data_IF_255224417637
#
_entry.id   IF_255224417637
#
_cell.length_a   1.000
_cell.length_b   1.000
_cell.length_c   1.000
_cell.angle_alpha   90.00
_cell.angle_beta   90.00
_cell.angle_gamma   90.00
#
_symmetry.space_group_name_H-M   'P 1'
#
loop_
_entity.id
_entity.type
_entity.pdbx_description
1 polymer ?
#
# COMPACT_ATOMS: atom_id res chain seq x y z
N UNK A 1 7.78 -0.57 -25.55
CA UNK A 1 7.99 0.62 -24.56
C UNK A 1 7.97 0.24 -22.95
N UNK A 2 9.45 0.43 -22.52
CA UNK A 2 10.04 -0.26 -21.20
C UNK A 2 9.50 0.55 -20.43
N UNK A 3 8.40 -0.03 -19.54
CA UNK A 3 8.08 1.06 -18.00
C UNK A 3 9.41 0.73 -17.05
N UNK A 4 10.43 -0.20 -17.21
CA UNK A 4 11.70 0.08 -16.37
C UNK A 4 12.45 1.27 -16.90
N UNK A 5 12.21 1.18 -17.92
CA UNK A 5 13.73 2.13 -18.48
C UNK A 5 13.01 3.63 -18.70
N UNK A 6 11.39 3.95 -18.51
CA UNK A 6 10.55 5.19 -18.24
C UNK A 6 11.25 4.96 -16.78
N UNK A 7 10.61 4.33 -15.84
CA UNK A 7 10.82 4.20 -14.48
C UNK A 7 12.07 5.13 -14.14
N UNK A 8 13.27 4.75 -15.03
CA UNK A 8 14.78 4.80 -14.82
C UNK A 8 15.13 6.38 -15.00
N UNK A 9 14.02 7.10 -15.89
CA UNK A 9 14.67 8.02 -16.64
C UNK A 9 13.76 9.44 -15.76
N UNK A 10 12.50 8.58 -14.84
CA UNK A 10 11.58 9.38 -13.50
C UNK A 10 12.46 9.74 -12.38
N UNK A 11 13.64 8.33 -12.28
CA UNK A 11 14.05 8.78 -10.91
C UNK A 11 15.11 9.67 -10.25
N UNK A 12 15.70 10.19 -11.95
CA UNK A 12 16.47 11.37 -12.25
C UNK A 12 16.18 12.43 -11.38
N UNK A 13 14.96 12.73 -11.57
CA UNK A 13 14.28 13.76 -10.24
C UNK A 13 13.47 13.61 -9.15
N UNK A 14 14.65 13.13 -7.86
CA UNK A 14 14.17 12.74 -6.41
C UNK A 14 13.36 13.97 -6.35
N UNK A 15 12.04 13.98 -5.91
CA UNK A 15 11.20 14.89 -5.27
C UNK A 15 11.55 14.53 -4.11
N UNK A 16 11.34 16.09 -3.31
CA UNK A 16 12.16 15.74 -1.95
C UNK A 16 11.24 14.98 -1.34
N UNK A 17 11.75 14.28 0.32
CA UNK A 17 10.92 13.16 0.99
C UNK A 17 9.95 14.07 1.52
N UNK A 18 8.25 14.04 1.55
CA UNK A 18 7.29 14.25 2.48
C UNK A 18 7.61 15.21 3.72
N UNK A 19 8.17 16.46 3.98
CA UNK A 19 8.35 16.91 5.22
C UNK A 19 7.64 16.83 6.40
N UNK A 20 7.85 17.53 7.40
CA UNK A 20 6.41 17.66 8.57
C UNK A 20 5.76 19.09 7.91
N UNK A 21 6.17 19.97 7.65
CA UNK A 21 5.51 21.30 7.18
C UNK A 21 4.61 20.75 6.08
N UNK A 22 5.23 19.87 5.11
CA UNK A 22 4.25 19.47 3.91
C UNK A 22 2.56 18.46 4.69
N UNK A 23 3.57 17.74 5.83
CA UNK A 23 2.33 17.09 6.08
C UNK A 23 1.21 17.91 6.76
N UNK A 24 1.66 19.14 7.52
CA UNK A 24 0.79 20.04 8.20
C UNK A 24 0.13 20.95 7.35
N UNK A 25 1.09 21.40 6.04
CA UNK A 25 0.05 22.27 5.09
C UNK A 25 -1.29 21.34 4.41
N UNK A 26 -0.80 19.88 4.07
CA UNK A 26 -2.08 19.04 3.55
C UNK A 26 -2.85 18.51 4.71
N UNK A 27 -3.00 18.61 5.86
CA UNK A 27 -3.87 17.68 6.99
C UNK A 27 -4.96 18.07 6.76
N UNK A 28 -5.22 19.58 6.36
CA UNK A 28 -6.88 19.84 6.33
C UNK A 28 -7.49 19.07 4.74
N UNK A 29 -6.87 18.45 4.12
CA UNK A 29 -7.39 18.05 2.94
C UNK A 29 -7.43 16.42 3.09
N UNK A 30 -6.83 16.02 3.56
CA UNK A 30 -6.60 14.57 4.08
C UNK A 30 -8.13 13.76 3.30
N UNK A 31 -9.01 14.38 3.51
CA UNK A 31 -10.22 13.53 2.80
C UNK A 31 -10.46 14.17 1.46
N UNK A 32 -9.92 15.34 0.81
CA UNK A 32 -9.76 15.00 -0.43
C UNK A 32 -8.79 14.23 -1.35
N UNK A 33 -8.08 14.04 -0.38
CA UNK A 33 -6.43 13.08 -0.70
C UNK A 33 -7.21 12.08 -1.25
N UNK A 34 -7.78 11.35 -0.40
CA UNK A 34 -8.60 9.99 0.45
C UNK A 34 -9.55 9.74 -0.62
N UNK A 35 -10.31 10.93 -0.62
CA UNK A 35 -11.56 10.01 -1.81
C UNK A 35 -11.07 10.56 -3.34
N UNK A 36 -9.92 11.12 -4.29
CA UNK A 36 -9.04 10.81 -4.65
C UNK A 36 -8.32 9.51 -5.47
N UNK A 37 -8.71 8.79 -4.65
CA UNK A 37 -7.48 7.52 -4.01
C UNK A 37 -8.84 6.40 -4.26
N UNK A 38 -10.28 6.70 -4.27
CA UNK A 38 -10.92 5.91 -3.78
C UNK A 38 -11.15 5.38 -5.87
N UNK A 39 -11.48 3.90 -5.90
CA UNK A 39 -11.45 3.24 -7.18
C UNK A 39 -10.00 3.32 -7.72
N UNK A 40 -8.89 3.15 -7.16
CA UNK A 40 -7.76 2.89 -6.91
C UNK A 40 -6.71 1.83 -6.54
N UNK A 41 -6.22 1.45 -7.61
CA UNK A 41 -4.56 0.64 -7.00
C UNK A 41 -3.47 1.69 -7.25
N UNK A 42 -3.33 1.50 -5.81
CA UNK A 42 -1.95 2.60 -5.46
C UNK A 42 -0.46 1.36 -5.50
N UNK A 43 0.28 1.78 -6.68
CA UNK A 43 1.67 0.76 -6.22
C UNK A 43 2.87 1.80 -5.49
N UNK A 44 3.21 0.86 -4.46
CA UNK A 44 3.64 1.92 -3.43
C UNK A 44 5.30 1.24 -3.01
N UNK A 45 6.12 1.66 -3.47
CA UNK A 45 7.75 1.53 -2.97
C UNK A 45 8.59 2.38 -1.68
N UNK A 46 9.67 1.80 -1.37
CA UNK A 46 10.35 2.33 -0.48
C UNK A 46 9.87 2.38 1.02
N UNK A 47 8.74 1.87 1.80
CA UNK A 47 8.90 1.99 3.17
C UNK A 47 10.17 0.61 3.22
N UNK A 48 10.66 0.77 4.74
CA UNK A 48 11.67 0.15 5.40
C UNK A 48 11.62 -1.64 5.55
N UNK A 49 9.97 -1.87 5.62
CA UNK A 49 9.77 -3.11 6.15
C UNK A 49 8.80 -4.03 5.25
N UNK A 50 7.97 -3.67 4.01
CA UNK A 50 7.52 -4.16 3.13
C UNK A 50 8.01 -4.79 1.97
N UNK A 51 9.28 -3.51 1.64
CA UNK A 51 9.36 -3.45 -0.15
C UNK A 51 8.26 -3.07 -0.59
N UNK A 52 8.15 -3.55 -2.15
CA UNK A 52 7.44 -3.05 -3.08
C UNK A 52 5.41 -3.44 -2.23
N UNK A 53 4.50 -3.14 -2.28
CA UNK A 53 3.40 -3.34 -1.74
C UNK A 53 2.44 -2.70 -2.57
N UNK A 54 0.96 -3.33 -2.96
CA UNK A 54 -0.02 -2.69 -3.85
C UNK A 54 -1.07 -2.18 -2.40
N UNK A 55 -1.74 -0.56 -2.71
CA UNK A 55 -2.51 -0.33 -1.80
C UNK A 55 -4.01 -0.54 -2.98
N UNK A 56 -5.35 -0.91 -2.56
CA UNK A 56 -6.31 -1.19 -3.14
C UNK A 56 -7.36 0.18 -2.54
N UNK A 57 -8.02 0.76 -3.14
CA UNK A 57 -8.62 1.55 -2.45
C UNK A 57 -10.50 1.26 -3.16
N UNK A 58 -11.52 0.68 -2.72
CA UNK A 58 -12.66 0.63 -3.48
C UNK A 58 -13.20 1.88 -3.36
N UNK A 59 -14.47 1.97 -3.56
CA UNK A 59 -15.43 3.12 -4.26
C UNK A 59 -16.11 3.24 -2.90
N UNK A 60 -16.30 2.55 -1.52
CA UNK A 60 -16.51 2.74 -0.69
C UNK A 60 -16.09 3.43 0.79
N UNK A 61 -14.62 3.21 0.07
CA UNK A 61 -13.55 4.09 1.05
C UNK A 61 -13.17 2.24 1.81
N UNK A 62 -13.03 1.30 1.45
CA UNK A 62 -12.50 0.05 2.31
C UNK A 62 -10.93 0.23 1.21
N UNK A 63 -10.14 0.07 2.56
CA UNK A 63 -8.51 -0.04 2.24
C UNK A 63 -8.03 -1.27 1.83
N UNK A 64 -7.17 -2.09 1.33
CA UNK A 64 -6.72 -3.48 0.87
C UNK A 64 -5.42 -2.84 0.71
N UNK A 65 -4.47 -3.28 1.62
CA UNK A 65 -3.02 -3.36 1.32
C UNK A 65 -2.52 -4.70 0.81
N UNK A 66 -1.99 -4.75 0.21
CA UNK A 66 -1.16 -6.67 -0.57
C UNK A 66 0.38 -6.07 -0.51
N UNK A 67 1.06 -7.17 0.23
CA UNK A 67 2.27 -7.15 0.03
C UNK A 67 2.67 -8.11 -0.18
N UNK A 68 3.45 -9.23 -1.55
CA UNK A 68 4.09 -10.26 -1.47
C UNK A 68 5.20 -10.08 -1.58
N UNK A 69 5.62 -11.52 -1.11
CA UNK A 69 7.29 -11.78 -0.72
C UNK A 69 7.81 -12.44 -1.42
N UNK A 70 9.07 -12.78 -1.38
CA UNK A 70 9.79 -13.24 -2.36
C UNK A 70 9.50 -14.92 -2.63
N UNK A 71 9.26 -15.35 -1.46
CA UNK A 71 9.27 -16.99 -1.30
C UNK A 71 7.64 -17.40 -1.63
N UNK A 72 7.05 -16.83 -2.11
CA UNK A 72 5.65 -16.73 -2.64
C UNK A 72 4.33 -16.73 -1.14
N UNK A 73 4.96 -15.96 -0.22
CA UNK A 73 4.05 -15.67 1.25
C UNK A 73 3.30 -14.37 0.60
N UNK A 74 2.33 -14.00 1.41
CA UNK A 74 1.92 -12.39 0.94
C UNK A 74 1.21 -12.13 2.41
N UNK A 75 1.12 -11.16 2.66
CA UNK A 75 0.36 -10.19 3.88
C UNK A 75 -0.72 -9.32 3.60
N UNK A 76 -2.06 -9.38 3.71
CA UNK A 76 -2.89 -8.53 3.50
C UNK A 76 -3.14 -7.81 4.56
N UNK A 77 -3.42 -6.34 4.58
CA UNK A 77 -4.31 -5.65 5.79
C UNK A 77 -5.54 -5.18 4.96
N UNK A 78 -6.51 -4.92 6.12
CA UNK A 78 -8.03 -4.57 5.49
C UNK A 78 -8.26 -3.29 6.02
N UNK A 79 -9.10 -2.33 5.84
CA UNK A 79 -9.42 -1.27 7.04
C UNK A 79 -9.69 -0.34 5.75
N UNK A 80 -9.57 0.88 6.41
CA UNK A 80 -10.79 2.23 6.15
C UNK A 80 -9.57 3.16 5.87
N UNK A 81 -9.89 4.77 5.84
CA UNK A 81 -8.94 5.95 5.29
C UNK A 81 -7.79 5.95 6.60
N UNK A 82 -8.03 4.88 8.26
CA UNK A 82 -7.31 5.85 9.29
C UNK A 82 -6.10 4.78 9.39
N UNK A 83 -6.32 3.15 8.82
CA UNK A 83 -5.54 2.19 9.15
C UNK A 83 -6.32 0.66 8.73
N UNK A 84 -5.26 -0.17 8.91
CA UNK A 84 -5.65 -1.23 9.07
C UNK A 84 -6.45 -1.91 10.52
N UNK A 85 -7.69 -2.70 10.14
CA UNK A 85 -8.10 -3.23 11.69
C UNK A 85 -7.84 -5.02 11.58
N UNK A 86 -7.81 -5.64 10.27
CA UNK A 86 -7.64 -7.30 10.15
C UNK A 86 -6.57 -7.42 9.05
N UNK A 87 -5.37 -8.61 9.51
CA UNK A 87 -4.36 -8.84 8.80
C UNK A 87 -4.70 -10.03 8.57
N UNK A 88 -4.20 -10.26 7.05
CA UNK A 88 -4.30 -11.83 7.05
C UNK A 88 -3.11 -12.34 6.22
N UNK A 89 -2.58 -13.52 6.65
CA UNK A 89 -1.50 -14.07 6.24
C UNK A 89 -1.63 -15.29 5.26
N UNK A 90 -0.87 -15.38 4.05
CA UNK A 90 -0.91 -16.08 3.35
C UNK A 90 0.20 -16.98 2.93
N UNK A 91 0.10 -18.22 2.53
CA UNK A 91 1.02 -18.86 2.18
C UNK A 91 1.54 -19.09 0.52
N UNK A 92 2.47 -19.83 -0.11
CA UNK A 92 2.20 -20.11 -1.09
C UNK A 92 0.74 -20.59 -1.96
N UNK A 93 0.60 -20.15 -2.93
CA UNK A 93 -1.44 -20.91 -3.61
C UNK A 93 -1.99 -20.35 -2.93
N UNK A 94 -2.08 -18.79 -2.42
CA UNK A 94 -2.85 -18.22 -1.42
C UNK A 94 -3.62 -18.55 -0.91
N UNK A 95 -2.83 -19.78 0.38
CA UNK A 95 -3.38 -20.29 1.19
C UNK A 95 -3.29 -19.78 2.44
N UNK A 96 -4.86 -19.36 2.88
CA UNK A 96 -4.68 -18.45 4.03
C UNK A 96 -4.20 -19.67 5.92
N UNK A 97 -2.94 -18.83 5.99
CA UNK A 97 -2.46 -19.30 6.71
C UNK A 97 -2.92 -18.85 8.64
N UNK A 98 -3.09 -17.24 8.92
CA UNK A 98 -3.16 -16.52 9.46
C UNK A 98 -3.96 -15.50 9.65
N UNK A 99 -4.88 -15.02 10.45
CA UNK A 99 -5.60 -13.67 10.64
C UNK A 99 -5.13 -13.59 12.28
N UNK A 100 -5.68 -12.08 12.43
CA UNK A 100 -5.15 -11.40 13.35
C UNK A 100 -6.50 -9.79 13.36
N UNK A 101 -7.35 -9.95 14.40
CA UNK A 101 -7.79 -8.82 14.74
C UNK A 101 -6.37 -7.67 14.93
N UNK A 102 -6.58 -6.63 14.20
CA UNK A 102 -5.96 -5.08 15.08
C UNK A 102 -6.80 -4.17 15.64
N UNK A 103 -6.16 -4.20 16.74
CA UNK A 103 -6.78 -3.14 17.47
C UNK A 103 -6.52 -1.13 16.73
N UNK A 104 -7.18 -0.12 17.30
CA UNK A 104 -6.82 0.90 16.41
C UNK A 104 -6.03 1.93 16.98
N UNK A 105 -4.66 1.76 15.92
CA UNK A 105 -3.60 2.71 16.27
C UNK A 105 -2.32 1.88 16.17
N UNK A 106 -2.86 0.16 15.73
CA UNK A 106 -1.77 -0.66 15.33
C UNK A 106 -0.84 -0.35 14.41
N UNK A 107 -1.47 -0.25 13.33
CA UNK A 107 -0.99 0.09 12.01
C UNK A 107 -2.20 0.72 11.54
N UNK A 108 -1.72 2.37 11.26
CA UNK A 108 -2.59 3.28 10.52
C UNK A 108 -1.54 3.77 9.45
N UNK A 109 -2.38 4.69 8.61
CA UNK A 109 -2.04 4.74 7.58
C UNK A 109 -2.33 6.10 7.17
N UNK A 110 -1.52 7.45 6.30
CA UNK A 110 -2.62 8.06 5.34
C UNK A 110 -2.15 7.96 3.93
N UNK A 111 -2.93 8.37 3.25
CA UNK A 111 -2.95 7.83 2.06
C UNK A 111 -2.94 9.34 0.91
N UNK A 112 -1.78 9.35 0.21
CA UNK A 112 -1.43 10.83 -0.64
C UNK A 112 -1.20 10.42 -2.10
N UNK A 113 -1.31 11.23 -2.98
CA UNK A 113 -1.27 10.53 -4.22
C UNK A 113 -0.03 10.75 -5.01
N UNK A 114 0.78 11.23 -4.18
CA UNK A 114 1.82 11.07 -4.06
C UNK A 114 2.92 10.40 -3.10
N UNK A 115 2.68 10.13 -1.95
CA UNK A 115 3.45 9.19 -0.97
C UNK A 115 2.59 8.96 0.08
N UNK A 116 2.82 7.36 1.30
CA UNK A 116 1.88 7.17 1.59
C UNK A 116 2.69 7.22 2.85
N UNK A 117 2.07 7.86 4.15
CA UNK A 117 2.66 7.88 6.01
C UNK A 117 2.47 6.53 6.29
N UNK A 118 3.04 5.96 6.56
CA UNK A 118 2.74 4.48 7.88
C UNK A 118 3.21 5.01 9.34
N UNK A 119 2.09 4.74 10.29
CA UNK A 119 2.66 4.69 11.74
C UNK A 119 1.83 3.51 12.88
N UNK A 120 2.66 3.64 13.60
CA UNK A 120 2.05 2.38 14.52
C UNK A 120 2.90 1.73 15.33
N UNK A 121 2.63 0.64 16.56
CA UNK A 121 3.95 0.03 17.29
C UNK A 121 3.43 -1.91 15.67
N UNK A 122 2.52 -1.51 14.81
CA UNK A 122 3.49 -2.66 13.91
C UNK A 122 4.57 -2.62 13.04
N UNK A 123 4.66 -1.27 12.72
CA UNK A 123 6.51 -0.85 12.25
C UNK A 123 7.82 -1.58 13.04
N UNK A 124 8.92 -1.44 12.44
CA UNK A 124 9.60 -1.91 13.24
C UNK A 124 10.13 -0.14 13.91
N UNK A 125 10.85 -0.52 15.31
CA UNK A 125 11.24 1.13 15.79
C UNK A 125 12.17 1.68 15.06
N UNK A 126 11.66 2.84 15.00
CA UNK A 126 12.42 4.24 14.11
C UNK A 126 12.92 5.27 15.03
N UNK A 127 13.86 6.09 14.76
CA UNK A 127 13.84 7.42 15.36
C UNK A 127 12.98 8.47 14.68
N UNK A 128 12.67 7.86 13.78
CA UNK A 128 11.66 8.61 12.79
C UNK A 128 10.16 8.65 13.23
N UNK A 129 9.19 9.15 14.13
CA UNK A 129 7.93 9.08 14.14
C UNK A 129 6.88 8.24 13.44
N UNK A 130 7.39 8.30 11.99
CA UNK A 130 6.48 7.84 10.61
C UNK A 130 7.54 7.46 9.92
N UNK A 131 7.42 6.22 9.08
CA UNK A 131 7.78 5.77 7.72
C UNK A 131 6.99 6.21 6.41
N UNK A 132 7.43 6.48 5.42
CA UNK A 132 7.11 6.77 4.52
C UNK A 132 7.31 5.60 3.03
N UNK A 133 6.27 5.23 2.80
CA UNK A 133 5.84 4.58 1.22
C UNK A 133 6.23 5.58 -0.03
N UNK A 134 6.70 5.67 -1.27
CA UNK A 134 6.48 6.82 -2.21
C UNK A 134 5.22 6.00 -2.99
N UNK A 135 4.70 6.64 -3.73
CA UNK A 135 3.26 6.28 -4.87
C UNK A 135 4.18 6.19 -6.11
N UNK A 136 4.56 5.31 -6.83
CA UNK A 136 5.28 5.00 -7.76
C UNK A 136 4.44 4.85 -9.78
N UNK A 137 3.03 4.52 -9.16
CA UNK A 137 2.12 4.14 -10.08
C UNK A 137 0.68 4.28 -9.40
N UNK A 138 -0.21 4.97 -9.97
CA UNK A 138 -1.87 4.42 -10.13
C UNK A 138 -2.61 4.26 -11.31
N UNK A 139 -3.27 2.90 -10.81
CA UNK A 139 -3.84 2.14 -11.64
C UNK A 139 -5.54 2.34 -11.46
N UNK A 140 -6.48 1.89 -12.14
CA UNK A 140 -7.97 1.62 -11.56
C UNK A 140 -8.60 0.56 -10.99
N UNK A 141 -9.03 0.57 -9.92
CA UNK A 141 -9.44 -0.43 -9.31
C UNK A 141 -11.01 -0.75 -8.60
N UNK A 142 -11.60 -1.34 -9.47
CA UNK A 142 -13.20 -1.38 -9.61
C UNK A 142 -13.94 -2.79 -9.14
N UNK A 143 -12.57 -3.29 -7.82
CA UNK A 143 -12.96 -4.60 -6.60
C UNK A 143 -13.25 -3.96 -5.40
N UNK A 144 -13.21 -4.52 -4.45
CA UNK A 144 -13.90 -4.39 -3.32
C UNK A 144 -12.64 -4.76 -2.28
N UNK A 145 -12.56 -4.39 -1.51
CA UNK A 145 -11.34 -4.05 -0.06
C UNK A 145 -11.60 -5.00 0.94
N UNK A 146 -12.25 -6.10 0.78
CA UNK A 146 -12.63 -7.41 1.50
C UNK A 146 -12.05 -8.75 1.52
N UNK A 147 -12.57 -9.33 2.64
CA UNK A 147 -11.55 -10.18 2.98
C UNK A 147 -11.55 -11.52 1.83
N UNK A 148 -12.82 -11.77 1.48
CA UNK A 148 -13.42 -12.48 0.11
C UNK A 148 -12.55 -12.05 -0.90
N UNK A 149 -12.40 -10.95 -1.39
CA UNK A 149 -11.12 -10.46 -2.57
C UNK A 149 -10.13 -11.02 -2.55
N UNK A 150 -9.19 -10.71 -1.04
CA UNK A 150 -7.65 -11.23 -0.74
C UNK A 150 -7.10 -12.13 -1.73
N UNK A 151 -7.62 -13.66 -1.84
CA UNK A 151 -6.86 -14.37 -2.33
C UNK A 151 -6.53 -14.16 -4.21
N UNK A 152 -7.62 -13.85 -5.02
CA UNK A 152 -7.72 -13.07 -6.16
C UNK A 152 -7.37 -11.86 -6.55
N UNK A 153 -6.81 -11.26 -5.87
CA UNK A 153 -6.09 -10.28 -5.46
C UNK A 153 -4.32 -10.68 -5.83
N UNK A 154 -4.24 -11.43 -4.45
CA UNK A 154 -3.11 -11.90 -4.63
C UNK A 154 -2.50 -12.73 -5.63
N UNK A 155 -3.46 -13.75 -6.39
CA UNK A 155 -3.09 -14.29 -7.73
C UNK A 155 -2.83 -13.11 -8.57
N UNK A 156 -3.57 -12.21 -8.89
CA UNK A 156 -3.41 -11.10 -10.09
C UNK A 156 -2.19 -10.60 -10.04
N UNK A 157 -1.64 -10.28 -8.77
CA UNK A 157 -0.64 -9.17 -8.57
C UNK A 157 0.29 -10.10 -8.78
N UNK A 158 0.98 -11.67 -8.51
CA UNK A 158 1.90 -12.58 -9.16
C UNK A 158 1.77 -12.94 -10.35
N UNK A 159 0.75 -12.42 -10.91
CA UNK A 159 0.87 -12.86 -12.23
C UNK A 159 1.35 -11.30 -13.46
N UNK A 160 0.83 -10.28 -12.63
CA UNK A 160 1.34 -9.07 -13.25
C UNK A 160 2.46 -8.66 -13.01
N UNK A 161 3.52 -9.18 -11.91
CA UNK A 161 4.86 -9.02 -11.99
C UNK A 161 5.53 -10.11 -12.40
N UNK A 162 5.34 -11.41 -12.58
CA UNK A 162 5.44 -12.09 -13.51
C UNK A 162 5.73 -12.36 -14.80
N UNK A 163 4.92 -11.27 -15.52
CA UNK A 163 4.93 -10.96 -16.84
C UNK A 163 5.66 -9.71 -17.11
N UNK A 164 6.11 -9.12 -16.10
CA UNK A 164 6.77 -7.93 -15.88
C UNK A 164 8.59 -7.43 -15.68
N UNK A 165 8.86 -9.45 -15.26
CA UNK A 165 9.89 -10.24 -15.19
C UNK A 165 10.61 -10.26 -16.66
N UNK A 166 9.70 -10.56 -17.35
CA UNK A 166 10.17 -10.86 -19.01
C UNK A 166 10.18 -9.93 -19.76
#
# INVERSE_FOLDING_TARGET
MDPLALLGRLLGRRRPPLTLKDMAERAPRLGEYFERLKGKRVLVFNPPFWGFHDIFVDREGGVLLVALKAEGDSFAFIGDERGASLMLKYGPGPVLNAEEDLAPGLLEWVLYDDFIVYRGPFFPMSRDPYHLGRVAALADFDGEAVREAVPAEITRLREWYRKRKQ
#
